data_IF_177395808759
#
_entry.id   IF_177395808759
#
_cell.length_a   1.000
_cell.length_b   1.000
_cell.length_c   1.000
_cell.angle_alpha   90.00
_cell.angle_beta   90.00
_cell.angle_gamma   90.00
#
_symmetry.space_group_name_H-M   'P 1'
#
loop_
_entity.id
_entity.type
_entity.pdbx_description
1 polymer ?
#
# COMPACT_ATOMS: atom_id res chain seq x y z
N UNK A 1 -10.41 11.40 31.78
CA UNK A 1 -10.30 12.16 30.84
C UNK A 1 -11.41 11.84 30.53
N UNK A 2 -12.54 12.43 30.37
CA UNK A 2 -13.84 12.80 29.23
C UNK A 2 -13.59 13.46 28.07
N UNK A 3 -13.72 12.16 27.29
CA UNK A 3 -13.75 12.93 25.23
C UNK A 3 -15.15 12.93 25.14
N UNK A 4 -15.05 14.25 24.24
CA UNK A 4 -16.63 14.12 23.57
C UNK A 4 -17.21 13.25 22.82
N UNK A 5 -18.60 13.71 23.01
CA UNK A 5 -19.94 12.67 22.39
C UNK A 5 -19.63 12.44 20.88
N UNK A 6 -18.95 13.83 20.18
CA UNK A 6 -19.18 13.88 18.71
C UNK A 6 -17.71 13.00 18.05
N UNK A 7 -17.01 12.66 18.71
CA UNK A 7 -15.83 11.68 18.21
C UNK A 7 -16.82 10.47 17.15
N UNK A 8 -16.73 10.65 16.36
CA UNK A 8 -17.23 9.33 15.35
C UNK A 8 -16.09 8.01 15.62
N UNK A 9 -16.54 7.02 16.17
CA UNK A 9 -15.32 6.16 16.67
C UNK A 9 -15.22 4.97 15.26
N UNK A 10 -14.11 5.11 14.16
CA UNK A 10 -14.41 4.04 13.71
C UNK A 10 -14.60 2.41 14.03
N UNK A 11 -14.62 2.07 14.79
CA UNK A 11 -14.39 1.10 15.22
C UNK A 11 -15.35 0.48 16.77
N UNK A 12 -15.61 1.89 17.45
CA UNK A 12 -16.80 1.72 18.55
C UNK A 12 -17.96 1.16 18.07
N UNK A 13 -18.12 0.02 16.97
CA UNK A 13 -19.42 -0.88 17.73
C UNK A 13 -19.55 -1.52 18.98
N UNK A 14 -21.37 -0.55 19.17
CA UNK A 14 -21.37 -1.56 20.94
C UNK A 14 -21.48 -3.21 20.28
N UNK A 15 -21.66 -3.76 19.08
CA UNK A 15 -21.21 -5.21 18.27
C UNK A 15 -19.92 -5.51 18.85
N UNK A 16 -19.17 -5.08 18.88
CA UNK A 16 -17.27 -5.27 19.35
C UNK A 16 -17.47 -5.59 20.57
N UNK A 17 -18.61 -4.58 21.57
CA UNK A 17 -18.64 -4.94 22.69
C UNK A 17 -19.11 -5.98 23.18
N UNK A 18 -20.27 -5.97 22.88
CA UNK A 18 -21.09 -7.24 22.50
C UNK A 18 -20.35 -8.33 22.32
N UNK A 19 -19.87 -8.72 21.78
CA UNK A 19 -19.09 -9.92 20.86
C UNK A 19 -17.72 -10.31 22.19
N UNK A 20 -16.88 -9.22 22.41
CA UNK A 20 -16.49 -9.55 23.60
C UNK A 20 -16.60 -9.77 24.75
N UNK A 21 -17.79 -9.67 25.13
CA UNK A 21 -18.26 -9.34 26.47
C UNK A 21 -19.15 -10.50 26.59
N UNK A 22 -19.91 -11.34 25.54
CA UNK A 22 -20.74 -12.30 25.46
C UNK A 22 -19.78 -13.70 26.09
N UNK A 23 -18.57 -13.75 25.92
CA UNK A 23 -17.23 -15.01 26.31
C UNK A 23 -17.16 -14.68 27.44
N UNK A 24 -18.23 -15.89 28.97
CA UNK A 24 -17.04 -16.16 30.25
C UNK A 24 -15.81 -17.28 28.89
N UNK A 25 -15.14 -16.45 29.59
CA UNK A 25 -13.52 -16.69 29.84
C UNK A 25 -12.42 -16.60 28.75
N UNK A 26 -10.87 -16.10 29.23
CA UNK A 26 -9.52 -15.77 28.40
C UNK A 26 -9.66 -16.81 27.22
N UNK A 27 -9.87 -15.97 25.90
CA UNK A 27 -9.45 -16.10 24.62
C UNK A 27 -10.37 -17.65 23.43
N UNK A 28 -11.63 -17.17 23.37
CA UNK A 28 -12.68 -18.09 22.81
C UNK A 28 -13.77 -16.84 22.24
N UNK A 29 -12.51 -16.50 21.05
CA UNK A 29 -13.27 -15.35 19.76
C UNK A 29 -13.64 -16.29 18.77
N UNK A 30 -14.93 -16.23 18.20
CA UNK A 30 -15.33 -17.46 16.54
C UNK A 30 -14.53 -17.44 15.71
N UNK A 31 -14.01 -18.75 15.74
CA UNK A 31 -12.72 -19.21 15.39
C UNK A 31 -12.20 -18.48 13.59
N UNK A 32 -13.25 -17.69 13.12
CA UNK A 32 -12.96 -17.40 11.93
C UNK A 32 -12.81 -15.27 11.78
N UNK A 33 -12.78 -14.94 13.06
CA UNK A 33 -12.70 -13.78 13.68
C UNK A 33 -11.35 -13.09 14.48
N UNK A 34 -10.60 -12.76 13.54
CA UNK A 34 -9.52 -12.18 14.05
C UNK A 34 -9.18 -10.78 14.44
N UNK A 35 -9.41 -9.75 15.40
CA UNK A 35 -8.82 -8.39 15.28
C UNK A 35 -7.38 -8.20 15.54
N UNK A 36 -6.84 -7.65 14.93
CA UNK A 36 -5.63 -6.97 14.91
C UNK A 36 -5.55 -5.64 15.07
N UNK A 37 -5.34 -5.25 16.59
CA UNK A 37 -4.82 -3.87 16.86
C UNK A 37 -3.69 -3.32 16.50
N UNK A 38 -3.03 -2.48 15.88
CA UNK A 38 -1.58 -2.16 15.57
C UNK A 38 -1.42 -0.52 16.54
N UNK A 39 -0.66 -0.48 17.02
CA UNK A 39 -0.02 0.74 17.49
C UNK A 39 1.21 0.97 17.33
N UNK A 40 1.36 2.80 17.46
CA UNK A 40 2.59 3.04 16.79
C UNK A 40 3.60 2.60 17.74
N UNK A 41 5.05 2.37 18.36
CA UNK A 41 6.10 2.08 18.76
C UNK A 41 6.01 2.50 20.01
N UNK A 42 6.59 4.22 20.15
CA UNK A 42 5.94 4.69 20.89
C UNK A 42 4.73 5.07 21.91
N UNK A 43 4.03 4.82 21.19
CA UNK A 43 2.48 4.27 22.22
C UNK A 43 2.89 3.08 22.54
N UNK A 44 2.68 1.86 22.02
CA UNK A 44 2.94 0.72 23.05
C UNK A 44 3.88 0.96 24.22
N UNK A 45 5.42 1.17 24.05
CA UNK A 45 6.15 1.90 25.20
C UNK A 45 5.38 2.37 26.68
N UNK A 46 4.35 3.41 26.46
CA UNK A 46 3.90 4.42 27.27
C UNK A 46 2.10 3.46 27.56
N UNK A 47 1.87 2.77 27.04
CA UNK A 47 0.40 1.97 27.05
C UNK A 47 0.68 1.26 27.84
N UNK A 48 2.03 -0.11 27.54
CA UNK A 48 2.46 -1.13 28.42
C UNK A 48 3.33 -0.60 30.00
N UNK A 49 3.57 0.17 29.73
CA UNK A 49 4.56 1.26 31.38
C UNK A 49 2.51 1.22 32.30
N UNK A 50 1.73 1.42 31.60
CA UNK A 50 0.37 1.97 32.51
C UNK A 50 -0.45 0.63 32.59
N UNK A 51 -0.19 -0.32 32.19
CA UNK A 51 -1.06 -1.69 32.17
C UNK A 51 -1.81 -2.18 33.05
N UNK A 52 -2.76 -1.78 33.05
CA UNK A 52 -3.91 -1.53 34.47
C UNK A 52 -3.76 -2.65 35.01
N UNK A 53 -3.55 -4.43 34.35
CA UNK A 53 -3.70 -5.52 34.83
C UNK A 53 -2.63 -6.40 35.33
N UNK A 54 -1.27 -5.19 36.00
CA UNK A 54 -0.74 -6.31 36.56
C UNK A 54 0.24 -6.92 35.84
N UNK A 55 0.99 -7.87 36.25
CA UNK A 55 1.91 -9.01 35.86
C UNK A 55 1.24 -9.84 34.21
N UNK A 56 0.25 -9.43 33.95
CA UNK A 56 -0.58 -9.73 32.48
C UNK A 56 -0.60 -9.02 31.74
N UNK A 57 1.22 -9.15 31.32
CA UNK A 57 1.92 -8.04 30.13
C UNK A 57 1.21 -8.73 28.63
N UNK A 58 0.47 -8.11 27.60
CA UNK A 58 0.23 -8.85 26.37
C UNK A 58 1.57 -9.40 25.85
N UNK A 59 1.28 -10.91 25.11
CA UNK A 59 2.24 -11.26 24.79
C UNK A 59 1.96 -11.22 23.40
N UNK A 60 3.47 -10.71 22.40
CA UNK A 60 3.34 -10.38 21.10
C UNK A 60 3.61 -12.09 20.40
N UNK A 61 2.32 -12.24 19.95
CA UNK A 61 2.39 -13.42 19.02
C UNK A 61 3.24 -13.57 18.29
N UNK A 62 3.73 -15.09 17.95
CA UNK A 62 4.69 -15.74 17.14
C UNK A 62 5.31 -15.22 16.06
N UNK A 63 3.67 -14.63 15.36
CA UNK A 63 3.67 -13.75 13.63
C UNK A 63 4.30 -13.09 13.54
N UNK A 64 4.81 -11.85 14.67
CA UNK A 64 5.34 -11.28 14.76
C UNK A 64 6.86 -11.39 14.43
N UNK A 65 7.52 -12.24 15.04
CA UNK A 65 8.59 -12.77 14.83
C UNK A 65 9.11 -13.71 13.88
N UNK A 66 8.24 -14.36 12.90
CA UNK A 66 8.15 -14.78 11.90
C UNK A 66 8.21 -13.96 10.68
N UNK A 67 7.08 -12.81 10.64
CA UNK A 67 7.65 -11.85 10.17
C UNK A 67 8.89 -10.95 10.13
N UNK A 68 9.30 -10.64 10.98
CA UNK A 68 10.68 -9.91 11.33
C UNK A 68 11.73 -11.01 10.82
N UNK A 69 11.80 -12.21 11.09
CA UNK A 69 12.78 -12.73 10.44
C UNK A 69 12.81 -13.39 9.12
N UNK A 70 11.75 -13.27 8.40
CA UNK A 70 11.22 -13.46 6.88
C UNK A 70 11.59 -11.93 6.05
N UNK A 71 11.57 -10.85 6.96
CA UNK A 71 12.06 -9.43 6.59
C UNK A 71 13.80 -9.28 6.14
N UNK A 72 14.34 -10.26 7.32
CA UNK A 72 15.81 -10.17 7.74
C UNK A 72 16.31 -11.17 7.06
N UNK A 73 15.77 -11.88 5.74
CA UNK A 73 17.11 -12.47 5.31
C UNK A 73 17.86 -11.89 4.12
N UNK A 74 19.14 -12.21 4.65
CA UNK A 74 19.84 -11.06 3.76
C UNK A 74 20.73 -11.74 2.13
N UNK A 75 19.59 -11.37 1.32
CA UNK A 75 20.51 -11.58 0.00
C UNK A 75 19.47 -11.50 -1.01
N UNK A 76 18.03 -10.75 -1.22
CA UNK A 76 17.46 -9.66 -2.08
C UNK A 76 17.54 -8.37 -1.70
N UNK A 77 17.50 -7.44 -2.61
CA UNK A 77 17.41 -6.31 -2.58
C UNK A 77 15.34 -6.63 -2.35
N UNK A 78 15.42 -6.47 -0.83
CA UNK A 78 14.17 -5.70 -0.42
C UNK A 78 13.13 -4.61 -1.65
N UNK A 79 11.60 -5.52 -1.91
CA UNK A 79 11.55 -4.63 -3.14
C UNK A 79 10.34 -3.75 -2.94
N UNK A 80 10.52 -2.03 -2.89
CA UNK A 80 10.18 -0.92 -2.56
C UNK A 80 8.57 -0.91 -3.37
N UNK A 81 7.80 -0.30 -3.01
CA UNK A 81 6.34 0.49 -3.01
C UNK A 81 6.30 1.06 -4.32
N UNK A 82 7.75 1.97 -4.34
CA UNK A 82 8.36 2.84 -5.20
C UNK A 82 9.20 2.43 -6.36
N UNK A 83 9.60 1.43 -6.33
CA UNK A 83 9.57 0.17 -7.08
C UNK A 83 8.69 -0.62 -7.83
N UNK A 84 7.54 -0.72 -7.23
CA UNK A 84 6.33 -0.90 -8.31
C UNK A 84 5.87 0.20 -8.81
N UNK A 85 5.78 1.60 -8.87
CA UNK A 85 5.20 2.76 -9.02
C UNK A 85 5.98 2.51 -10.22
N UNK A 86 7.53 2.69 -10.08
CA UNK A 86 8.48 3.02 -11.87
C UNK A 86 8.34 1.66 -12.56
N UNK A 87 8.03 0.89 -12.03
CA UNK A 87 7.62 -0.25 -13.24
C UNK A 87 6.29 -0.34 -13.78
N UNK A 88 5.59 0.24 -12.67
CA UNK A 88 3.49 0.03 -13.38
C UNK A 88 3.70 1.48 -14.50
N UNK A 89 4.84 2.41 -14.06
CA UNK A 89 4.74 3.79 -15.20
C UNK A 89 5.90 3.69 -16.33
N UNK A 90 6.67 2.42 -16.27
CA UNK A 90 7.50 2.42 -17.05
C UNK A 90 6.74 2.43 -18.61
N UNK A 91 7.39 2.80 -19.70
CA UNK A 91 7.14 2.13 -20.91
C UNK A 91 7.11 1.05 -21.69
N UNK A 92 5.65 0.07 -22.22
CA UNK A 92 5.95 -0.96 -22.65
C UNK A 92 5.85 -1.22 -24.00
N UNK A 93 6.48 -2.02 -24.30
CA UNK A 93 6.39 -2.11 -26.04
C UNK A 93 5.18 -3.32 -25.92
N UNK A 94 4.32 -2.96 -26.88
CA UNK A 94 3.08 -3.79 -26.98
C UNK A 94 3.63 -5.50 -28.08
N UNK A 95 3.16 -6.60 -28.24
CA UNK A 95 3.41 -7.57 -28.71
C UNK A 95 2.07 -7.42 -29.84
N UNK A 96 2.48 -8.70 -30.76
CA UNK A 96 1.54 -8.27 -31.64
C UNK A 96 -0.42 -8.84 -31.22
N UNK A 97 -0.03 -9.66 -30.30
CA UNK A 97 -1.81 -10.03 -29.25
C UNK A 97 -2.31 -8.82 -29.25
N UNK A 98 -1.73 -8.15 -28.44
CA UNK A 98 -2.16 -7.09 -27.41
C UNK A 98 -1.56 -5.46 -28.49
N UNK A 99 -1.32 -5.54 -29.66
CA UNK A 99 -0.70 -4.38 -30.05
C UNK A 99 -2.06 -3.29 -30.42
N UNK A 100 -1.89 -2.17 -30.43
CA UNK A 100 -2.75 -1.00 -30.93
C UNK A 100 -3.23 -1.11 -32.30
N UNK A 101 -4.26 -0.88 -32.18
CA UNK A 101 -4.82 -1.08 -33.96
C UNK A 101 -5.57 0.60 -34.09
N UNK A 102 -5.26 0.89 -34.93
CA UNK A 102 -5.02 2.80 -35.34
C UNK A 102 -6.19 2.44 -36.36
N UNK A 103 -7.06 3.58 -35.85
CA UNK A 103 -8.35 3.99 -36.50
C UNK A 103 -8.28 4.50 -37.69
N UNK A 104 -7.22 5.03 -37.98
CA UNK A 104 -6.69 5.31 -39.71
C UNK A 104 -6.49 4.18 -40.32
N UNK A 105 -5.86 3.24 -40.04
CA UNK A 105 -4.77 2.38 -41.12
C UNK A 105 -6.21 0.93 -41.01
N UNK A 106 -6.53 0.81 -40.05
CA UNK A 106 -7.51 -0.10 -39.64
C UNK A 106 -6.72 -1.17 -39.30
N UNK A 107 -5.73 -0.87 -39.08
CA UNK A 107 -4.54 -2.66 -38.75
C UNK A 107 -4.07 -2.42 -37.70
N UNK A 108 -3.18 -3.70 -36.71
CA UNK A 108 -2.47 -3.69 -35.77
C UNK A 108 -1.10 -2.98 -36.00
N UNK A 109 -0.46 -2.31 -35.49
CA UNK A 109 0.59 -1.55 -35.38
C UNK A 109 1.41 -2.46 -34.12
N UNK A 110 2.70 -3.31 -35.05
CA UNK A 110 3.60 -3.62 -34.37
C UNK A 110 4.51 -2.62 -33.84
N UNK A 111 5.14 -2.93 -32.19
CA UNK A 111 6.73 -2.22 -31.74
C UNK A 111 5.55 -0.37 -30.94
N UNK A 112 4.34 -0.23 -30.94
CA UNK A 112 3.54 0.30 -30.53
C UNK A 112 4.29 0.80 -29.12
N UNK A 113 4.47 1.50 -28.72
CA UNK A 113 4.86 2.01 -26.89
C UNK A 113 4.05 2.44 -26.69
N UNK A 114 3.67 1.74 -25.54
CA UNK A 114 2.28 2.53 -24.26
C UNK A 114 3.04 3.07 -23.27
N UNK A 115 2.61 4.17 -22.91
CA UNK A 115 3.33 5.07 -21.21
C UNK A 115 1.72 4.95 -20.45
N UNK A 116 1.66 4.87 -19.22
CA UNK A 116 0.84 4.60 -18.73
C UNK A 116 1.61 5.86 -17.16
N UNK A 117 0.68 7.01 -17.23
CA UNK A 117 1.33 7.90 -16.17
C UNK A 117 -0.05 8.23 -15.44
N UNK A 118 0.41 8.89 -14.63
CA UNK A 118 -0.74 9.63 -13.22
C UNK A 118 -1.24 10.62 -13.24
N UNK A 119 -2.24 11.06 -14.07
CA UNK A 119 -2.78 12.67 -14.17
C UNK A 119 -2.83 13.09 -13.10
N UNK A 120 -3.86 13.18 -12.06
CA UNK A 120 -4.18 13.50 -10.87
C UNK A 120 -4.24 12.24 -9.80
N UNK A 121 -4.28 12.69 -8.50
CA UNK A 121 -4.54 11.93 -7.64
C UNK A 121 -5.59 12.30 -6.52
N UNK A 122 -6.03 10.98 -6.09
CA UNK A 122 -7.53 11.12 -5.80
C UNK A 122 -7.66 11.37 -3.86
N UNK A 123 -8.24 11.63 -3.30
CA UNK A 123 -8.20 11.61 -1.75
C UNK A 123 -8.30 10.22 -1.02
N UNK A 124 -8.46 9.26 -1.70
CA UNK A 124 -8.25 7.99 -1.40
C UNK A 124 -7.52 7.30 -2.05
N UNK A 125 -5.91 6.62 -2.23
CA UNK A 125 -5.61 5.88 -3.13
C UNK A 125 -5.45 4.72 -2.60
N UNK A 126 -5.67 3.78 -3.67
CA UNK A 126 -5.85 2.13 -3.94
C UNK A 126 -5.10 1.44 -4.14
N UNK A 127 -4.10 1.07 -3.69
CA UNK A 127 -2.79 0.04 -4.61
C UNK A 127 -3.29 -0.88 -4.21
N UNK A 128 -3.35 -1.84 -5.51
CA UNK A 128 -3.57 -2.68 -5.79
C UNK A 128 -2.05 -3.23 -6.22
N UNK A 129 -1.08 -4.68 -5.53
CA UNK A 129 -0.62 -5.61 -5.82
C UNK A 129 -0.69 -6.87 -6.47
N UNK A 130 -0.44 -6.73 -7.85
CA UNK A 130 -0.48 -7.41 -8.76
C UNK A 130 0.00 -8.93 -8.51
N UNK A 131 -0.32 -10.01 -7.37
CA UNK A 131 0.40 -10.96 -6.82
C UNK A 131 -0.20 -12.19 -7.44
N UNK A 132 -0.92 -12.21 -7.88
CA UNK A 132 -1.04 -13.64 -8.53
C UNK A 132 -1.16 -13.81 -9.87
N UNK A 133 -0.48 -14.72 -10.44
CA UNK A 133 -0.24 -15.10 -12.32
C UNK A 133 -0.78 -16.14 -12.30
N UNK A 134 -1.65 -16.25 -13.77
CA UNK A 134 -2.25 -17.24 -13.95
C UNK A 134 -1.81 -17.55 -15.35
N UNK A 135 -1.09 -18.68 -15.82
CA UNK A 135 -0.70 -18.90 -17.00
C UNK A 135 -1.70 -20.31 -17.51
N UNK A 136 -1.78 -20.54 -18.75
CA UNK A 136 -2.18 -21.58 -19.18
C UNK A 136 -1.90 -22.74 -18.22
N UNK A 137 -0.75 -23.20 -17.77
CA UNK A 137 -0.28 -24.51 -17.34
C UNK A 137 -0.55 -24.20 -15.45
N UNK A 138 -0.19 -23.05 -15.09
CA UNK A 138 0.04 -22.60 -13.33
C UNK A 138 -1.01 -21.80 -13.23
N UNK A 139 -1.04 -21.74 -11.64
CA UNK A 139 -1.21 -20.40 -11.19
C UNK A 139 -0.50 -20.42 -9.63
N UNK A 140 0.01 -19.11 -9.90
CA UNK A 140 1.01 -18.98 -8.77
C UNK A 140 0.85 -17.67 -8.09
N UNK A 141 1.19 -17.51 -6.28
CA UNK A 141 1.29 -16.17 -6.28
C UNK A 141 2.85 -16.02 -5.45
N UNK A 142 2.97 -14.07 -6.03
CA UNK A 142 4.06 -13.51 -5.67
C UNK A 142 4.03 -13.37 -3.98
N UNK A 143 4.95 -14.03 -3.00
CA UNK A 143 4.90 -13.96 -1.69
C UNK A 143 5.61 -13.03 -1.46
N UNK A 144 6.30 -12.40 -2.71
CA UNK A 144 7.87 -11.67 -1.63
C UNK A 144 7.36 -10.33 -0.92
N UNK A 145 7.88 -10.15 -0.45
CA UNK A 145 7.63 -8.53 0.92
C UNK A 145 8.06 -7.66 -0.16
N UNK A 146 6.79 -6.70 -0.05
CA UNK A 146 7.10 -5.42 -0.38
C UNK A 146 6.80 -4.51 0.60
N UNK A 147 8.19 -3.37 0.63
CA UNK A 147 7.92 -2.73 1.38
C UNK A 147 7.08 -1.11 1.45
N UNK A 148 6.02 -0.68 1.95
CA UNK A 148 5.86 0.48 2.02
C UNK A 148 5.52 1.44 3.00
N UNK A 149 5.50 2.59 3.37
CA UNK A 149 5.80 3.55 3.81
C UNK A 149 4.52 3.46 4.95
N UNK A 150 4.11 3.54 6.19
CA UNK A 150 2.83 3.87 7.23
C UNK A 150 2.44 5.47 7.20
N UNK A 151 3.73 6.40 6.75
CA UNK A 151 3.18 7.88 6.67
C UNK A 151 4.21 8.25 5.56
N UNK A 152 3.02 9.45 5.03
CA UNK A 152 3.97 9.79 3.58
C UNK A 152 4.31 9.84 2.50
N UNK A 153 3.30 8.51 2.25
CA UNK A 153 3.65 7.92 0.93
C UNK A 153 3.74 9.37 -0.09
N UNK A 154 4.64 9.55 -0.34
CA UNK A 154 5.10 10.53 -1.55
C UNK A 154 4.81 10.26 -3.23
N UNK A 155 3.80 10.19 -3.99
CA UNK A 155 3.26 9.92 -5.41
C UNK A 155 3.74 10.96 -6.55
N UNK A 156 4.05 12.07 -5.97
CA UNK A 156 4.38 13.18 -7.01
C UNK A 156 5.09 13.43 -8.00
N UNK A 157 6.40 12.16 -7.46
CA UNK A 157 7.24 11.73 -8.95
C UNK A 157 7.06 11.04 -9.43
N UNK A 158 5.81 10.12 -9.78
CA UNK A 158 5.04 9.82 -10.49
C UNK A 158 4.22 10.35 -10.94
N UNK A 159 3.35 11.91 -11.12
CA UNK A 159 2.87 12.58 -11.65
C UNK A 159 2.97 12.75 -12.78
N UNK A 160 2.17 12.73 -13.77
CA UNK A 160 2.54 13.82 -14.98
C UNK A 160 2.41 15.02 -14.86
N UNK A 161 4.20 15.38 -14.56
CA UNK A 161 4.17 17.16 -14.74
C UNK A 161 3.55 17.41 -16.22
N UNK A 162 2.84 18.51 -15.81
CA UNK A 162 2.09 19.27 -16.96
C UNK A 162 3.45 20.49 -16.88
N UNK A 163 3.83 20.29 -16.98
CA UNK A 163 5.52 21.40 -17.37
C UNK A 163 4.80 21.72 -19.10
N UNK A 164 3.91 22.76 -19.30
CA UNK A 164 4.31 23.48 -20.43
C UNK A 164 4.92 22.76 -21.79
N UNK A 165 4.34 21.97 -22.76
CA UNK A 165 5.12 21.49 -24.10
C UNK A 165 5.48 22.99 -24.44
N UNK A 166 6.67 23.03 -24.14
CA UNK A 166 7.44 24.28 -25.14
C UNK A 166 7.86 23.30 -26.26
N UNK A 167 7.46 23.30 -26.93
CA UNK A 167 7.94 22.44 -28.01
C UNK A 167 9.45 22.85 -28.83
N UNK A 168 10.11 22.00 -28.13
CA UNK A 168 11.32 21.73 -28.33
C UNK A 168 11.85 20.34 -27.40
N UNK A 169 11.88 19.53 -28.19
CA UNK A 169 12.10 17.69 -28.20
C UNK A 169 13.93 17.90 -28.09
N UNK A 170 14.06 17.95 -26.70
CA UNK A 170 15.07 17.01 -25.96
C UNK A 170 14.80 16.38 -24.65
N UNK A 171 15.08 15.47 -25.11
CA UNK A 171 15.26 14.09 -23.96
C UNK A 171 16.20 14.20 -22.94
N UNK A 172 15.53 15.40 -22.15
CA UNK A 172 17.01 15.70 -20.52
C UNK A 172 16.42 14.33 -19.36
N UNK A 173 17.17 13.25 -19.86
CA UNK A 173 17.46 12.13 -18.19
C UNK A 173 18.40 13.20 -17.51
N UNK A 174 18.07 13.26 -16.20
CA UNK A 174 18.48 13.41 -14.75
C UNK A 174 18.78 14.48 -14.09
N UNK A 175 18.47 15.06 -13.39
CA UNK A 175 19.54 16.25 -12.34
C UNK A 175 18.75 16.89 -10.80
N UNK A 176 19.50 16.51 -10.11
CA UNK A 176 19.52 16.28 -8.77
C UNK A 176 18.82 17.65 -8.36
N UNK A 177 18.78 17.62 -6.95
CA UNK A 177 18.62 18.27 -5.72
C UNK A 177 18.95 20.16 -6.14
N UNK A 178 18.17 20.84 -5.23
CA UNK A 178 18.02 22.18 -5.48
C UNK A 178 17.38 23.44 -5.43
N UNK A 179 16.19 23.46 -5.19
CA UNK A 179 15.96 25.37 -5.10
C UNK A 179 15.14 25.28 -5.97
N UNK A 180 13.66 25.66 -6.58
CA UNK A 180 12.75 26.63 -6.66
C UNK A 180 11.82 26.99 -5.26
N UNK A 181 12.08 27.65 -4.54
CA UNK A 181 11.27 28.49 -3.79
C UNK A 181 10.52 29.45 -4.46
N UNK A 182 9.78 29.72 -5.47
CA UNK A 182 9.03 30.51 -6.05
C UNK A 182 7.37 30.45 -5.80
N UNK A 183 6.66 30.43 -4.73
CA UNK A 183 5.52 30.55 -4.72
C UNK A 183 4.65 28.70 -4.79
N UNK A 184 4.63 28.31 -3.86
CA UNK A 184 3.77 27.49 -3.62
C UNK A 184 2.55 27.32 -2.56
N UNK A 185 1.76 27.54 -2.80
CA UNK A 185 0.16 27.11 -1.88
C UNK A 185 0.13 26.24 -0.92
N UNK A 186 0.31 26.51 0.26
CA UNK A 186 0.62 25.53 0.91
C UNK A 186 -0.07 23.93 0.71
N UNK A 187 -1.50 24.33 0.16
CA UNK A 187 -2.10 22.81 -0.45
C UNK A 187 -1.60 21.92 -1.40
N UNK A 188 -0.44 22.38 -2.24
CA UNK A 188 -0.08 21.96 -3.79
C UNK A 188 1.08 21.14 -3.01
N UNK A 189 1.81 21.66 -1.33
CA UNK A 189 2.47 20.89 -0.75
C UNK A 189 2.15 19.57 -0.02
N UNK A 190 0.63 19.34 -0.16
CA UNK A 190 0.26 18.15 0.18
C UNK A 190 0.14 17.19 -0.58
N UNK A 191 -0.08 17.65 -1.64
CA UNK A 191 -1.33 16.76 -2.92
C UNK A 191 0.38 15.76 -3.18
N UNK A 192 -0.64 14.44 -3.21
CA UNK A 192 0.01 13.33 -3.88
C UNK A 192 0.86 12.36 -2.84
N UNK A 193 0.83 13.12 -0.77
CA UNK A 193 0.92 12.48 0.06
C UNK A 193 -0.04 11.92 0.58
N UNK A 194 0.51 10.50 0.79
CA UNK A 194 -0.34 9.49 1.77
C UNK A 194 -0.56 8.95 2.72
N UNK A 195 -0.99 8.64 3.93
CA UNK A 195 -0.87 8.08 5.12
C UNK A 195 -1.44 6.74 4.57
N UNK A 196 -1.05 5.42 5.72
CA UNK A 196 -1.98 4.12 5.27
C UNK A 196 -2.70 3.89 6.41
N UNK A 197 -3.65 3.93 5.80
CA UNK A 197 -5.14 3.39 7.02
C UNK A 197 -5.67 1.96 7.11
N UNK A 198 -5.09 1.25 5.98
CA UNK A 198 -5.80 0.21 6.15
C UNK A 198 -4.92 -0.79 4.66
N UNK A 199 -4.79 -1.97 5.29
CA UNK A 199 -4.17 -3.24 4.64
C UNK A 199 -5.25 -4.01 4.26
N UNK A 200 -5.22 -4.72 3.14
CA UNK A 200 -6.10 -5.99 2.81
C UNK A 200 -4.95 -7.07 2.57
N UNK A 201 -4.99 -8.01 3.35
CA UNK A 201 -3.84 -9.52 2.75
C UNK A 201 -4.70 -10.17 2.51
N UNK A 202 -3.69 -10.96 1.89
CA UNK A 202 -3.82 -11.98 1.62
C UNK A 202 -3.26 -13.38 2.07
N UNK A 203 -3.56 -14.76 2.65
CA UNK A 203 -3.14 -15.67 3.17
C UNK A 203 -3.05 -16.87 2.55
N UNK A 204 -2.55 -17.84 1.70
CA UNK A 204 -3.27 -19.24 0.88
C UNK A 204 -2.64 -18.96 -0.52
N UNK A 205 -3.57 -19.74 -1.56
CA UNK A 205 -3.25 -19.90 -2.78
C UNK A 205 -3.83 -18.88 -3.57
N UNK A 206 -4.20 -19.11 -4.64
CA UNK A 206 -5.30 -18.41 -5.49
C UNK A 206 -6.52 -18.80 -5.60
N UNK A 207 -6.63 -20.43 -4.82
CA UNK A 207 -8.04 -21.37 -5.09
C UNK A 207 -8.60 -21.43 -3.83
N UNK A 208 -7.53 -21.28 -2.55
CA UNK A 208 -7.31 -21.51 -1.34
C UNK A 208 -6.79 -20.71 -0.70
N UNK A 209 -7.39 -19.58 -0.31
CA UNK A 209 -6.98 -18.43 0.52
C UNK A 209 -7.84 -17.56 1.27
N UNK A 210 -7.57 -16.90 2.26
CA UNK A 210 -7.92 -16.08 3.24
C UNK A 210 -7.41 -14.68 3.35
N UNK A 211 -8.56 -13.95 3.29
CA UNK A 211 -8.09 -12.42 3.34
C UNK A 211 -8.87 -11.88 4.77
N UNK A 212 -7.77 -10.89 5.12
CA UNK A 212 -8.08 -10.24 6.64
C UNK A 212 -7.63 -8.35 6.76
#
# INVERSE_FOLDING_TARGET
YSISHDVQWPLYLEKIIEILDAHDGPGIGPSHIQVYANWHEKFVGEFLSKWPYGDDKPDIHQSVAQARATLHQPSSSLISLADCFSLSTQSESLNYDDAWMCTHCRRKENGTVKHLKIWTTPSVLIIHLKRFCQTKISNSKLTYPVQFPLDNLNIKRFLSTTKNLTDDGEDESVIDDEQDESIENQDERQYGLYDLFAVCNHRGSMSNGHYT
#
